data_IF_699608552047
#
_entry.id   IF_699608552047
#
_cell.length_a   1.000
_cell.length_b   1.000
_cell.length_c   1.000
_cell.angle_alpha   90.00
_cell.angle_beta   90.00
_cell.angle_gamma   90.00
#
_symmetry.space_group_name_H-M   'P 1'
#
loop_
_entity.id
_entity.type
_entity.pdbx_description
1 polymer ?
#
# COMPACT_ATOMS: atom_id res chain seq x y z
N UNK A 1 -2.95 -13.95 0.00
CA UNK A 1 -1.35 -13.85 0.50
C UNK A 1 -1.05 -12.52 1.02
N UNK A 2 -0.40 -13.01 2.22
CA UNK A 2 0.59 -11.50 3.15
C UNK A 2 1.45 -11.17 2.83
N UNK A 3 1.54 -9.63 2.34
CA UNK A 3 3.07 -9.00 2.73
C UNK A 3 4.15 -9.41 2.94
N UNK A 4 4.02 -10.30 4.37
CA UNK A 4 5.12 -10.48 5.13
C UNK A 4 5.54 -11.51 4.45
N UNK A 5 5.07 -12.48 3.63
CA UNK A 5 5.73 -13.56 2.99
C UNK A 5 6.29 -13.42 2.19
N UNK A 6 6.02 -12.55 1.49
CA UNK A 6 6.68 -12.05 0.59
C UNK A 6 7.82 -11.00 0.76
N UNK A 7 8.30 -10.73 1.73
CA UNK A 7 9.05 -10.00 2.43
C UNK A 7 10.28 -11.12 2.59
N UNK A 8 9.51 -11.78 2.93
CA UNK A 8 10.27 -13.28 3.50
C UNK A 8 10.99 -13.96 2.50
N UNK A 9 10.53 -13.73 1.67
CA UNK A 9 11.12 -15.11 0.44
C UNK A 9 12.25 -13.72 0.14
N UNK A 10 11.43 -12.56 -0.24
CA UNK A 10 12.74 -11.80 -1.29
C UNK A 10 14.24 -11.82 0.05
N UNK A 11 14.38 -11.40 1.45
CA UNK A 11 15.21 -11.44 2.26
C UNK A 11 16.29 -13.35 2.31
N UNK A 12 14.89 -14.07 1.55
CA UNK A 12 15.79 -15.37 1.65
C UNK A 12 16.65 -15.60 0.05
N UNK A 13 16.53 -14.72 -0.62
CA UNK A 13 17.26 -14.88 -1.97
C UNK A 13 16.73 -15.27 -2.75
N UNK A 14 15.28 -16.08 -3.01
CA UNK A 14 14.63 -16.73 -3.53
C UNK A 14 14.05 -15.82 -4.26
N UNK A 15 14.67 -15.13 -5.72
CA UNK A 15 13.78 -14.41 -6.14
C UNK A 15 13.83 -12.74 -5.64
N UNK A 16 12.89 -11.78 -6.39
CA UNK A 16 12.54 -10.66 -5.96
C UNK A 16 10.94 -10.03 -6.01
N UNK A 17 10.65 -9.30 -4.73
CA UNK A 17 9.09 -9.21 -4.45
C UNK A 17 9.02 -7.50 -4.84
N UNK A 18 8.10 -7.25 -5.26
CA UNK A 18 7.87 -5.48 -5.22
C UNK A 18 6.62 -5.22 -4.36
N UNK A 19 7.55 -4.41 -3.17
CA UNK A 19 6.55 -3.89 -2.43
C UNK A 19 6.09 -2.38 -2.26
N UNK A 20 4.75 -1.75 -1.80
CA UNK A 20 4.78 -1.09 -1.60
C UNK A 20 5.82 -0.28 -0.67
N UNK A 21 6.41 0.93 -0.61
CA UNK A 21 7.56 1.77 0.05
C UNK A 21 7.17 1.64 1.48
N UNK A 22 5.90 1.67 2.02
CA UNK A 22 5.16 2.03 3.67
C UNK A 22 5.44 0.27 4.07
N UNK A 23 5.62 -0.43 3.11
CA UNK A 23 5.54 -1.99 3.83
C UNK A 23 7.09 -3.09 3.21
N UNK A 24 8.18 -1.79 3.19
CA UNK A 24 9.40 -2.52 2.90
C UNK A 24 9.89 -2.06 4.24
N UNK A 25 10.36 -3.26 5.03
CA UNK A 25 11.22 -2.92 6.53
C UNK A 25 12.67 -3.53 6.51
N UNK A 26 13.70 -2.77 6.87
CA UNK A 26 15.15 -3.18 7.25
C UNK A 26 15.97 -3.32 5.71
N UNK A 27 15.54 -3.51 4.27
CA UNK A 27 16.12 -3.23 3.45
C UNK A 27 16.52 -2.40 2.81
N UNK A 28 17.90 -2.48 1.71
CA UNK A 28 17.68 -1.67 1.15
C UNK A 28 17.43 -1.99 -0.42
N UNK A 29 15.83 -1.19 -0.40
CA UNK A 29 15.49 -1.54 -1.98
C UNK A 29 15.71 -0.39 -3.36
N UNK A 30 15.56 -1.34 -4.39
CA UNK A 30 15.81 -0.65 -5.71
C UNK A 30 14.65 -0.38 -6.09
N UNK A 31 14.39 0.84 -6.14
CA UNK A 31 13.15 1.54 -6.31
C UNK A 31 12.46 1.12 -7.92
N UNK A 32 11.39 0.98 -8.19
CA UNK A 32 10.57 0.54 -9.52
C UNK A 32 10.47 2.00 -10.28
N UNK A 33 11.14 2.39 -11.39
CA UNK A 33 11.28 3.54 -12.43
C UNK A 33 10.19 3.63 -13.75
N UNK A 34 9.41 4.33 -14.30
CA UNK A 34 8.70 4.17 -15.33
C UNK A 34 9.70 5.61 -15.64
N UNK A 35 10.08 5.61 -16.98
CA UNK A 35 10.60 6.91 -18.00
C UNK A 35 11.49 7.67 -16.98
N UNK A 36 12.50 6.96 -16.12
CA UNK A 36 13.04 7.43 -14.95
C UNK A 36 12.35 8.36 -13.69
N UNK A 37 10.94 8.05 -13.79
CA UNK A 37 10.54 8.70 -12.13
C UNK A 37 9.47 7.62 -11.38
N UNK A 38 9.93 7.71 -10.16
CA UNK A 38 9.84 6.56 -9.22
C UNK A 38 7.85 6.41 -9.60
N UNK A 39 7.83 4.84 -9.61
CA UNK A 39 5.94 4.68 -9.58
C UNK A 39 5.65 4.96 -8.27
N UNK A 40 4.80 5.74 -8.46
CA UNK A 40 3.87 5.44 -7.24
C UNK A 40 2.48 5.05 -7.32
N UNK A 41 2.15 4.05 -5.88
CA UNK A 41 0.58 3.92 -5.76
C UNK A 41 -0.27 4.80 -5.47
N UNK A 42 -1.42 5.03 -5.27
CA UNK A 42 -2.32 5.50 -4.83
C UNK A 42 -3.50 4.73 -4.13
N UNK A 43 -4.00 5.40 -3.15
CA UNK A 43 -5.15 4.28 -2.22
C UNK A 43 -6.32 5.13 -2.32
N UNK A 44 -7.14 4.69 -2.66
CA UNK A 44 -8.54 5.45 -2.26
C UNK A 44 -9.53 4.49 -1.23
N UNK A 45 -9.99 5.16 -0.91
CA UNK A 45 -10.93 4.38 0.53
C UNK A 45 -12.40 4.46 -0.65
N UNK A 46 -13.22 3.43 -0.67
CA UNK A 46 -14.45 3.63 -1.48
C UNK A 46 -15.61 3.04 -0.53
N UNK A 47 -16.56 3.35 -0.39
CA UNK A 47 -17.77 3.01 0.32
C UNK A 47 -19.07 3.69 -0.33
N UNK A 48 -20.28 2.42 -0.15
CA UNK A 48 -21.34 2.90 -0.42
C UNK A 48 -22.07 3.91 0.26
N UNK A 49 -22.24 4.86 -0.73
CA UNK A 49 -23.32 6.17 -0.11
C UNK A 49 -24.77 5.38 -0.03
N UNK A 50 -25.59 4.39 -0.31
CA UNK A 50 -26.52 4.04 0.25
C UNK A 50 -26.30 3.02 1.73
N UNK A 51 -24.97 2.89 1.91
CA UNK A 51 -25.03 1.88 3.24
C UNK A 51 -25.57 3.20 4.21
N UNK A 52 -25.91 2.14 5.30
CA UNK A 52 -26.37 2.97 6.91
C UNK A 52 -25.34 3.45 7.48
N UNK A 53 -24.26 2.86 6.86
CA UNK A 53 -22.74 3.86 7.75
C UNK A 53 -22.41 5.17 6.82
N UNK A 54 -22.82 5.39 5.77
CA UNK A 54 -22.54 6.41 5.09
C UNK A 54 -22.33 7.69 6.02
N UNK A 55 -23.16 8.08 7.01
CA UNK A 55 -23.29 9.17 7.69
C UNK A 55 -21.90 9.18 8.58
N UNK A 56 -21.57 7.71 9.21
CA UNK A 56 -20.61 7.71 10.26
C UNK A 56 -19.50 7.87 9.42
N UNK A 57 -19.19 7.30 8.40
CA UNK A 57 -17.88 7.59 7.56
C UNK A 57 -17.88 8.73 7.32
N UNK A 58 -18.55 9.40 7.23
CA UNK A 58 -18.22 10.81 6.54
C UNK A 58 -17.92 11.56 8.02
N UNK A 59 -18.37 11.70 9.03
CA UNK A 59 -18.14 11.84 10.15
C UNK A 59 -16.58 11.83 10.56
N UNK A 60 -16.41 10.32 10.40
CA UNK A 60 -14.77 9.83 10.35
C UNK A 60 -13.82 11.08 9.84
N UNK A 61 -14.67 10.65 8.23
CA UNK A 61 -13.34 11.67 7.44
C UNK A 61 -13.24 13.05 7.72
N UNK A 62 -13.94 13.90 7.84
CA UNK A 62 -14.07 15.23 8.33
C UNK A 62 -12.97 15.93 9.70
N UNK A 63 -12.97 14.50 10.37
CA UNK A 63 -12.02 14.62 11.51
C UNK A 63 -10.78 14.73 10.86
N UNK A 64 -9.96 14.15 9.75
CA UNK A 64 -9.11 13.47 9.69
C UNK A 64 -8.32 14.37 8.31
N UNK A 65 -9.41 15.68 8.36
CA UNK A 65 -8.79 16.27 7.15
C UNK A 65 -8.06 17.62 8.37
#
# INVERSE_FOLDING_TARGET
>A
MSYQLLEEWSTLGLGAALLPASRVSNATPRRVTDAGLDVEIFYEAVWDPASGLSAAISTIIERFQ
#
